data_IF_055504440917
#
_entry.id   IF_055504440917
#
_cell.length_a   1.000
_cell.length_b   1.000
_cell.length_c   1.000
_cell.angle_alpha   90.00
_cell.angle_beta   90.00
_cell.angle_gamma   90.00
#
_symmetry.space_group_name_H-M   'P 1'
#
loop_
_entity.id
_entity.type
_entity.pdbx_description
1 polymer ?
#
# COMPACT_ATOMS: atom_id res chain seq x y z
N UNK A 1 -48.07 -12.01 29.01
CA UNK A 1 -46.98 -13.03 29.36
C UNK A 1 -46.37 -14.22 28.30
N UNK A 2 -47.53 -14.50 27.29
CA UNK A 2 -47.01 -15.94 26.55
C UNK A 2 -46.50 -15.37 25.24
N UNK A 3 -46.37 -14.05 24.75
CA UNK A 3 -45.62 -13.37 23.75
C UNK A 3 -44.22 -13.12 24.50
N UNK A 4 -43.98 -12.92 25.53
CA UNK A 4 -42.41 -12.33 25.45
C UNK A 4 -41.32 -13.56 25.63
N UNK A 5 -41.95 -15.02 26.42
CA UNK A 5 -41.79 -16.20 26.23
C UNK A 5 -41.21 -16.46 24.99
N UNK A 6 -42.09 -16.85 23.91
CA UNK A 6 -42.15 -17.38 22.72
C UNK A 6 -40.27 -16.62 22.07
N UNK A 7 -40.44 -15.41 22.16
CA UNK A 7 -39.36 -14.58 21.94
C UNK A 7 -37.93 -14.86 22.37
N UNK A 8 -37.85 -14.96 23.99
CA UNK A 8 -36.79 -15.56 24.50
C UNK A 8 -36.69 -16.97 24.28
N UNK A 9 -37.52 -17.97 23.62
CA UNK A 9 -37.33 -19.37 23.08
C UNK A 9 -36.34 -19.43 21.41
N UNK A 10 -37.36 -18.30 21.05
CA UNK A 10 -36.62 -18.25 19.18
C UNK A 10 -35.72 -17.56 19.49
N UNK A 11 -34.93 -16.17 20.08
CA UNK A 11 -33.27 -16.12 20.37
C UNK A 11 -32.18 -17.03 20.79
N UNK A 12 -32.84 -18.38 21.95
CA UNK A 12 -32.23 -19.01 22.15
C UNK A 12 -31.95 -20.49 21.38
N UNK A 13 -32.75 -20.54 20.32
CA UNK A 13 -32.47 -21.47 19.34
C UNK A 13 -31.54 -21.07 18.14
N UNK A 14 -31.46 -19.78 17.85
CA UNK A 14 -30.45 -19.16 16.78
C UNK A 14 -29.39 -19.54 17.47
N UNK A 15 -29.33 -19.21 18.81
CA UNK A 15 -27.72 -19.32 19.15
C UNK A 15 -27.06 -21.20 19.09
N UNK A 16 -27.99 -21.85 19.08
CA UNK A 16 -27.79 -23.16 19.54
C UNK A 16 -27.69 -23.99 18.16
N UNK A 17 -27.89 -23.18 16.89
CA UNK A 17 -27.17 -23.19 15.53
C UNK A 17 -25.91 -23.35 15.31
N UNK A 18 -25.09 -22.49 15.80
CA UNK A 18 -23.89 -22.22 15.08
C UNK A 18 -22.82 -23.20 16.15
N UNK A 19 -23.05 -23.48 16.94
CA UNK A 19 -21.97 -24.42 17.30
C UNK A 19 -22.04 -25.94 16.76
N UNK A 20 -22.80 -26.58 15.93
CA UNK A 20 -22.97 -27.65 15.46
C UNK A 20 -23.00 -27.88 13.69
N UNK A 21 -21.80 -26.85 13.37
CA UNK A 21 -21.59 -26.77 12.34
C UNK A 21 -20.24 -26.98 11.73
N UNK A 22 -18.94 -27.87 12.21
CA UNK A 22 -18.13 -28.54 11.08
C UNK A 22 -17.63 -29.62 12.00
N UNK A 23 -17.68 -30.52 10.87
CA UNK A 23 -17.59 -32.52 10.65
C UNK A 23 -16.59 -32.06 9.55
N UNK A 24 -16.16 -31.96 8.87
CA UNK A 24 -15.31 -31.74 7.87
C UNK A 24 -14.25 -33.02 8.22
N UNK A 25 -14.51 -34.30 7.25
CA UNK A 25 -13.24 -35.73 7.10
C UNK A 25 -12.03 -35.02 6.52
N UNK A 26 -10.97 -35.49 6.83
CA UNK A 26 -9.50 -35.17 6.75
C UNK A 26 -9.52 -35.96 5.29
N UNK A 27 -9.00 -35.06 4.33
CA UNK A 27 -8.71 -35.55 2.74
C UNK A 27 -6.98 -35.24 3.14
N UNK A 28 -6.22 -35.66 3.06
CA UNK A 28 -4.31 -35.55 3.26
C UNK A 28 -3.99 -34.93 1.52
N UNK A 29 -3.72 -33.79 1.87
CA UNK A 29 -2.69 -32.51 1.15
C UNK A 29 -1.99 -31.48 1.47
N UNK A 30 -1.40 -31.22 2.02
CA UNK A 30 -0.24 -30.58 1.95
C UNK A 30 -0.40 -28.92 1.56
N UNK A 31 -0.68 -27.76 2.55
CA UNK A 31 0.16 -26.42 2.56
C UNK A 31 -0.48 -25.62 3.47
N UNK A 32 0.49 -26.03 5.36
CA UNK A 32 -0.10 -24.77 6.19
C UNK A 32 0.43 -23.37 5.13
N UNK A 33 -0.80 -22.61 5.18
CA UNK A 33 -0.65 -21.17 5.00
C UNK A 33 -1.57 -20.65 6.26
N UNK A 34 -1.23 -20.10 7.31
CA UNK A 34 -2.51 -20.05 8.35
C UNK A 34 -1.84 -18.38 7.84
N UNK A 35 -2.08 -17.83 7.61
CA UNK A 35 -2.83 -16.58 6.94
C UNK A 35 -2.95 -15.59 8.40
N UNK A 36 -2.12 -15.56 9.51
CA UNK A 36 -2.56 -14.59 10.12
C UNK A 36 -3.50 -13.30 10.37
N UNK A 37 -4.65 -13.44 10.53
CA UNK A 37 -5.47 -12.67 10.45
C UNK A 37 -5.55 -11.28 12.08
N UNK A 38 -4.23 -12.06 12.75
CA UNK A 38 -4.84 -11.39 13.92
C UNK A 38 -3.56 -10.16 14.28
N UNK A 39 -3.17 -9.24 13.57
CA UNK A 39 -2.00 -8.23 13.93
C UNK A 39 -2.43 -7.08 13.61
N UNK A 40 -3.97 -6.57 12.63
CA UNK A 40 -4.17 -5.52 12.55
C UNK A 40 -4.79 -4.97 13.83
N UNK A 41 -5.22 -5.63 15.07
CA UNK A 41 -5.84 -5.16 16.36
C UNK A 41 -4.75 -5.26 17.37
N UNK A 42 -3.46 -5.48 16.78
CA UNK A 42 -2.15 -5.46 18.06
C UNK A 42 -1.72 -4.06 17.36
N UNK A 43 -1.96 -3.16 16.44
CA UNK A 43 -1.49 -1.86 16.30
C UNK A 43 -2.10 -0.74 16.78
N UNK A 44 -3.48 -0.91 17.81
CA UNK A 44 -4.00 0.02 17.91
C UNK A 44 -3.58 0.66 19.22
N UNK A 45 -2.91 1.72 19.35
CA UNK A 45 -2.31 2.43 20.18
C UNK A 45 -3.42 2.83 21.62
N UNK A 46 -2.74 2.24 22.76
CA UNK A 46 -3.21 2.49 23.80
C UNK A 46 -3.33 4.24 24.89
N UNK A 47 -2.37 4.67 24.74
CA UNK A 47 -1.54 5.73 25.45
C UNK A 47 -1.60 6.73 24.04
N UNK A 48 -1.68 8.17 24.58
CA UNK A 48 -1.55 9.35 24.29
C UNK A 48 0.08 9.68 23.37
N UNK A 49 1.10 9.51 23.88
CA UNK A 49 2.43 9.17 23.46
C UNK A 49 2.87 7.70 22.72
N UNK A 50 2.15 6.99 22.17
CA UNK A 50 2.36 5.89 21.17
C UNK A 50 1.85 6.32 19.80
N UNK A 51 2.74 5.89 18.85
CA UNK A 51 3.06 5.64 17.18
C UNK A 51 2.93 4.48 16.91
N UNK A 52 1.65 4.28 15.78
CA UNK A 52 1.50 3.11 15.46
C UNK A 52 2.16 3.13 13.75
N UNK A 53 3.21 2.84 13.21
CA UNK A 53 3.30 3.00 12.01
C UNK A 53 3.23 1.47 11.32
N UNK A 54 2.46 1.26 10.16
CA UNK A 54 2.40 0.29 9.06
C UNK A 54 3.14 0.72 8.01
N UNK A 55 4.11 -0.34 7.04
CA UNK A 55 4.54 -0.11 5.68
C UNK A 55 4.95 -1.43 5.27
N UNK A 56 5.12 -1.19 3.91
CA UNK A 56 5.01 -2.66 3.39
C UNK A 56 7.10 -2.09 2.95
N UNK A 57 8.17 -3.41 3.03
CA UNK A 57 9.64 -3.21 2.37
C UNK A 57 9.98 -4.16 1.99
N UNK A 58 11.15 -4.29 1.52
CA UNK A 58 11.83 -5.48 0.86
C UNK A 58 12.81 -6.24 2.31
N UNK A 59 12.68 -7.62 2.17
CA UNK A 59 13.76 -7.66 3.76
C UNK A 59 15.48 -6.95 3.56
N UNK A 60 15.81 -6.60 3.06
CA UNK A 60 17.13 -5.77 2.84
C UNK A 60 16.82 -4.20 3.31
N UNK A 61 15.69 -4.05 3.36
CA UNK A 61 15.57 -2.52 3.53
C UNK A 61 15.09 -2.70 5.13
N UNK A 62 14.27 -3.50 5.91
CA UNK A 62 14.18 -4.04 7.16
C UNK A 62 14.93 -2.84 8.04
N UNK A 63 15.98 -3.81 8.14
CA UNK A 63 17.09 -3.47 9.00
C UNK A 63 17.39 -1.69 9.05
N UNK A 64 17.44 -1.54 8.18
CA UNK A 64 17.37 0.32 7.94
C UNK A 64 16.54 1.20 8.59
N UNK A 65 15.42 0.77 8.26
CA UNK A 65 14.06 1.18 8.86
C UNK A 65 13.95 1.13 10.43
N UNK A 66 14.28 -0.07 11.03
CA UNK A 66 14.29 -0.09 12.43
C UNK A 66 15.27 0.72 13.05
N UNK A 67 16.38 -0.01 12.77
CA UNK A 67 17.50 1.51 12.89
C UNK A 67 17.32 3.16 12.76
N UNK A 68 16.56 3.80 11.52
CA UNK A 68 15.76 4.74 11.88
C UNK A 68 14.85 5.22 12.97
N UNK A 69 13.82 3.87 13.05
CA UNK A 69 13.08 4.15 14.18
C UNK A 69 13.36 4.00 15.55
N UNK A 70 14.15 3.31 16.01
CA UNK A 70 15.27 3.11 17.20
C UNK A 70 16.10 4.91 17.75
N UNK A 71 16.17 5.09 16.54
CA UNK A 71 16.93 6.23 16.63
C UNK A 71 16.21 7.54 17.02
N UNK A 72 15.15 7.44 16.57
CA UNK A 72 13.92 8.49 16.23
C UNK A 72 12.93 8.49 18.04
N UNK A 73 12.99 7.54 18.52
CA UNK A 73 12.15 6.81 19.69
C UNK A 73 13.46 7.44 20.42
N UNK A 74 14.43 6.89 20.53
CA UNK A 74 15.61 7.91 21.66
C UNK A 74 15.66 8.98 21.66
N UNK A 75 15.65 9.85 20.51
CA UNK A 75 15.56 11.39 20.31
C UNK A 75 14.65 11.94 20.92
N UNK A 76 13.70 11.00 20.76
CA UNK A 76 12.36 11.75 21.19
C UNK A 76 11.92 11.23 22.45
N UNK A 77 12.43 10.74 23.70
CA UNK A 77 12.08 9.53 24.76
C UNK A 77 11.16 10.46 25.36
N UNK A 78 11.29 12.01 25.36
CA UNK A 78 10.59 12.33 26.51
C UNK A 78 9.04 12.66 26.32
N UNK A 79 9.02 12.66 24.98
CA UNK A 79 7.61 12.59 24.09
C UNK A 79 7.16 11.46 23.91
N UNK A 80 7.41 10.68 23.61
CA UNK A 80 7.25 9.52 22.52
C UNK A 80 7.31 7.98 23.98
N UNK A 81 6.62 7.71 24.52
CA UNK A 81 6.91 6.36 25.24
C UNK A 81 7.05 5.16 24.09
N UNK A 82 6.54 4.98 23.16
CA UNK A 82 6.35 3.84 22.40
C UNK A 82 6.10 3.82 20.60
N UNK A 83 6.83 3.60 19.77
CA UNK A 83 6.78 3.56 18.42
C UNK A 83 6.45 2.07 18.15
N UNK A 84 5.23 1.51 18.03
CA UNK A 84 4.71 0.20 17.56
C UNK A 84 5.52 0.22 15.72
N UNK A 85 5.97 -0.99 14.83
CA UNK A 85 6.32 -0.62 13.78
C UNK A 85 6.75 -1.96 13.41
N UNK A 86 5.60 -1.62 12.18
CA UNK A 86 5.72 -3.11 11.78
C UNK A 86 5.66 -3.02 9.89
N UNK A 87 6.19 -4.06 9.54
CA UNK A 87 7.21 -3.67 7.83
C UNK A 87 6.49 -5.48 7.53
N UNK A 88 5.58 -4.87 6.73
CA UNK A 88 4.83 -6.09 5.76
C UNK A 88 5.38 -6.81 4.78
N UNK A 89 5.31 -7.40 3.64
CA UNK A 89 4.78 -7.53 2.36
C UNK A 89 3.88 -6.61 1.51
N UNK A 90 3.89 -6.47 0.17
CA UNK A 90 3.33 -5.85 -0.28
C UNK A 90 1.72 -6.06 0.08
N UNK A 91 1.95 -7.55 -0.40
CA UNK A 91 0.60 -7.89 -0.46
C UNK A 91 -0.32 -8.36 1.12
N UNK A 92 0.32 -8.37 2.05
CA UNK A 92 -0.31 -8.35 3.50
C UNK A 92 -0.05 -7.03 3.58
N UNK A 93 -0.34 -5.63 3.60
CA UNK A 93 0.15 -4.78 3.68
C UNK A 93 -1.55 -4.20 2.87
N UNK A 94 -1.67 -4.26 1.99
CA UNK A 94 -3.02 -4.26 1.10
C UNK A 94 -4.18 -5.19 1.72
N UNK A 95 -4.18 -5.99 2.07
CA UNK A 95 -5.13 -6.97 3.21
C UNK A 95 -5.53 -6.19 4.23
N UNK A 96 -3.86 -5.73 5.15
CA UNK A 96 -4.41 -5.36 6.43
C UNK A 96 -4.58 -3.67 6.68
N UNK A 97 -4.59 -3.06 5.60
CA UNK A 97 -4.87 -1.53 5.52
C UNK A 97 -6.31 -1.66 4.98
N UNK A 98 -6.53 -2.36 4.08
CA UNK A 98 -8.16 -2.75 3.99
C UNK A 98 -9.05 -3.29 5.12
N UNK A 99 -8.78 -3.93 5.76
CA UNK A 99 -9.13 -4.47 7.29
C UNK A 99 -9.42 -3.17 8.47
N UNK A 100 -7.96 -2.50 8.52
CA UNK A 100 -7.84 -1.27 9.25
C UNK A 100 -9.22 -0.39 8.83
N UNK A 101 -9.00 -0.13 7.20
CA UNK A 101 -9.79 0.88 7.14
C UNK A 101 -11.38 0.87 7.31
N UNK A 102 -11.90 -0.77 6.95
CA UNK A 102 -13.01 -1.17 7.41
C UNK A 102 -13.56 -1.32 8.93
N UNK A 103 -12.37 -1.25 9.85
CA UNK A 103 -12.49 -1.10 10.82
C UNK A 103 -12.60 0.25 12.12
N UNK A 104 -11.95 1.00 11.07
CA UNK A 104 -11.82 2.43 11.34
C UNK A 104 -10.85 2.70 12.06
N UNK A 105 -9.51 1.66 12.50
CA UNK A 105 -8.74 1.62 13.04
C UNK A 105 -7.29 1.90 12.48
N UNK A 106 -7.02 2.48 11.95
CA UNK A 106 -5.85 3.13 10.76
C UNK A 106 -5.03 3.08 11.80
N UNK A 107 -3.71 2.90 11.71
CA UNK A 107 -2.06 3.20 12.09
C UNK A 107 -2.22 4.96 11.28
N UNK A 108 -1.14 5.40 12.95
CA UNK A 108 -0.98 6.43 12.61
C UNK A 108 0.06 6.99 11.42
N UNK A 109 0.90 6.59 10.99
CA UNK A 109 1.70 6.24 9.70
C UNK A 109 1.87 5.20 8.83
N UNK A 110 1.42 5.83 7.39
CA UNK A 110 1.13 4.47 6.98
C UNK A 110 1.40 4.83 5.15
N UNK A 111 2.04 3.86 4.16
CA UNK A 111 1.87 4.22 2.94
C UNK A 111 0.51 4.60 2.23
N UNK A 112 1.10 5.73 1.10
CA UNK A 112 -0.02 6.15 -0.01
C UNK A 112 0.62 6.18 -1.17
N UNK A 113 0.22 5.14 -2.47
CA UNK A 113 0.75 5.40 -3.24
C UNK A 113 -0.22 6.43 -3.78
N UNK A 114 0.20 7.09 -5.25
CA UNK A 114 -0.15 8.54 -5.52
C UNK A 114 -1.27 8.36 -6.11
N UNK A 115 -2.17 7.16 -6.74
CA UNK A 115 -3.22 6.97 -7.57
C UNK A 115 -4.59 6.26 -5.92
N UNK A 116 -3.49 6.35 -4.97
CA UNK A 116 -4.92 6.07 -3.86
C UNK A 116 -5.03 7.62 -3.27
N UNK A 117 -4.45 8.44 -3.42
CA UNK A 117 -4.73 9.74 -2.51
C UNK A 117 -5.65 10.41 -2.96
N UNK A 118 -6.51 10.44 -3.68
CA UNK A 118 -8.24 10.76 -3.80
C UNK A 118 -8.74 9.67 -3.16
N UNK A 119 -8.71 8.82 -3.28
CA UNK A 119 -9.78 8.00 -2.37
C UNK A 119 -9.19 8.38 -0.78
N UNK A 120 -8.10 8.36 -0.37
CA UNK A 120 -7.78 8.07 1.37
C UNK A 120 -8.30 9.71 1.92
N UNK A 121 -8.25 10.66 0.85
CA UNK A 121 -8.69 12.07 1.10
C UNK A 121 -10.36 12.46 1.39
N UNK A 122 -10.63 12.04 0.36
CA UNK A 122 -12.46 11.76 0.21
C UNK A 122 -13.17 10.99 1.24
N UNK A 123 -12.30 9.66 1.79
CA UNK A 123 -13.07 9.09 2.62
C UNK A 123 -12.36 9.45 4.02
N UNK A 124 -11.81 10.61 4.28
CA UNK A 124 -11.04 11.11 5.61
C UNK A 124 -9.79 10.61 6.12
N UNK A 125 -9.38 9.13 5.52
CA UNK A 125 -8.09 8.89 6.30
C UNK A 125 -7.13 9.26 6.51
N UNK A 126 -7.01 10.53 5.43
CA UNK A 126 -5.50 11.37 5.65
C UNK A 126 -5.79 12.72 6.00
N UNK A 127 -4.56 13.53 6.60
CA UNK A 127 -5.25 14.85 6.94
C UNK A 127 -4.18 15.68 6.43
N UNK A 128 -4.13 17.09 5.82
CA UNK A 128 -3.39 17.92 5.33
C UNK A 128 -2.27 17.92 6.04
N UNK A 129 -1.10 17.75 5.47
CA UNK A 129 -0.08 18.17 6.61
C UNK A 129 0.69 19.70 6.29
N UNK A 130 0.10 20.69 5.53
CA UNK A 130 0.76 21.90 5.13
C UNK A 130 1.63 22.22 6.48
N UNK A 131 0.22 22.36 7.88
CA UNK A 131 0.99 22.21 8.65
C UNK A 131 1.85 22.18 9.92
N UNK A 132 1.79 20.73 9.44
CA UNK A 132 2.89 19.79 10.29
C UNK A 132 3.89 19.05 9.71
N UNK A 133 4.45 19.95 8.98
CA UNK A 133 5.60 19.55 7.91
C UNK A 133 7.03 20.55 7.85
N UNK A 134 7.77 20.23 8.30
CA UNK A 134 8.74 21.81 7.69
C UNK A 134 8.79 22.27 6.21
N UNK A 135 8.75 23.74 6.30
CA UNK A 135 8.10 24.13 4.71
C UNK A 135 9.69 24.27 3.66
N UNK A 136 10.66 23.76 4.62
CA UNK A 136 12.35 23.76 3.62
C UNK A 136 12.31 22.18 3.11
N UNK A 137 11.47 21.11 4.05
CA UNK A 137 11.61 19.73 3.58
C UNK A 137 10.65 19.93 2.51
N UNK A 138 9.81 20.27 2.03
CA UNK A 138 8.47 19.87 1.16
C UNK A 138 9.01 21.25 0.08
N UNK A 139 9.43 22.22 0.08
CA UNK A 139 10.22 23.03 -1.00
C UNK A 139 11.41 22.09 -1.98
N UNK A 140 12.10 21.40 -0.80
CA UNK A 140 13.02 20.41 -1.62
C UNK A 140 12.66 19.44 -2.28
N UNK A 141 11.25 18.91 -2.39
CA UNK A 141 10.74 18.09 -3.32
C UNK A 141 10.71 18.30 -4.98
N UNK A 142 10.98 17.37 -5.22
CA UNK A 142 10.49 17.90 -6.74
C UNK A 142 9.15 18.12 -7.19
N UNK A 143 9.22 19.18 -7.85
CA UNK A 143 7.79 19.46 -8.52
C UNK A 143 6.43 18.58 -8.71
N UNK A 144 7.39 17.57 -10.12
CA UNK A 144 6.24 16.27 -10.31
C UNK A 144 6.00 15.53 -8.88
N UNK A 145 6.97 15.12 -7.96
CA UNK A 145 6.70 14.00 -7.30
C UNK A 145 5.47 14.95 -5.75
N UNK A 146 5.96 16.21 -5.74
CA UNK A 146 5.23 17.35 -4.49
C UNK A 146 3.70 17.25 -5.21
N UNK A 147 3.23 17.23 -6.39
CA UNK A 147 2.31 17.86 -6.95
C UNK A 147 1.33 16.21 -7.01
N UNK A 148 1.82 14.58 -7.10
CA UNK A 148 1.56 13.40 -6.95
C UNK A 148 0.56 13.43 -5.67
N UNK A 149 0.85 14.17 -4.52
CA UNK A 149 0.23 13.70 -3.36
C UNK A 149 -0.48 14.96 -2.76
N UNK A 150 -0.65 16.28 -4.02
CA UNK A 150 -1.21 17.18 -3.58
C UNK A 150 -3.05 17.34 -3.89
N UNK A 151 -4.21 17.37 -2.99
CA UNK A 151 -5.27 17.70 -3.50
C UNK A 151 -6.09 18.36 -3.06
N UNK A 152 -7.00 19.21 -4.14
CA UNK A 152 -7.57 20.27 -3.67
C UNK A 152 -9.25 20.18 -3.38
N UNK A 153 -9.92 18.71 -3.38
CA UNK A 153 -11.21 17.77 -3.05
C UNK A 153 -11.73 17.85 -4.81
N UNK A 154 -10.65 18.10 -5.80
CA UNK A 154 -11.62 17.97 -7.07
C UNK A 154 -10.01 17.60 -7.93
N UNK A 155 -9.07 18.10 -8.18
CA UNK A 155 -7.90 17.77 -8.95
C UNK A 155 -6.58 17.43 -7.76
N UNK A 156 -5.86 16.37 -8.49
CA UNK A 156 -4.87 16.17 -8.09
C UNK A 156 -3.72 17.01 -9.02
N UNK A 157 -2.60 17.57 -7.80
CA UNK A 157 -1.63 18.45 -8.35
C UNK A 157 -1.74 19.89 -7.40
N UNK A 158 -2.96 19.84 -7.15
CA UNK A 158 -3.45 21.31 -6.33
C UNK A 158 -4.19 21.31 -4.74
N UNK A 159 -3.95 22.39 -4.13
CA UNK A 159 -4.76 22.19 -2.45
C UNK A 159 -3.54 21.98 -1.85
N UNK A 160 -4.16 21.01 -1.07
CA UNK A 160 -2.98 20.58 0.03
C UNK A 160 -2.11 19.36 0.29
N UNK A 161 -0.95 19.39 0.66
CA UNK A 161 -0.40 18.20 0.65
C UNK A 161 -0.99 17.09 1.58
N UNK A 162 -1.02 15.86 1.64
CA UNK A 162 -1.65 14.71 2.41
C UNK A 162 -0.07 13.59 2.75
N UNK A 163 0.63 13.97 1.11
CA UNK A 163 1.62 12.80 1.74
C UNK A 163 2.77 13.33 1.44
N UNK A 164 4.07 12.92 2.18
CA UNK A 164 5.37 13.06 2.19
C UNK A 164 5.85 11.94 1.28
N UNK A 165 6.67 12.48 -0.08
CA UNK A 165 7.06 10.92 -1.17
C UNK A 165 8.23 10.75 -0.09
N UNK A 166 8.56 9.28 0.01
CA UNK A 166 9.69 8.71 0.01
C UNK A 166 10.68 8.38 -0.93
N UNK A 167 10.29 7.96 -1.68
CA UNK A 167 11.05 7.52 -3.04
C UNK A 167 10.38 7.91 -4.58
N UNK A 168 11.04 7.73 -5.47
CA UNK A 168 10.83 8.01 -6.48
C UNK A 168 11.02 7.06 -7.43
N UNK A 169 9.94 6.15 -7.92
CA UNK A 169 10.03 5.13 -9.50
C UNK A 169 9.54 5.49 -10.55
N UNK A 170 10.43 5.22 -11.62
CA UNK A 170 10.02 5.51 -12.96
C UNK A 170 9.71 4.26 -13.65
N UNK A 171 8.89 4.07 -14.71
CA UNK A 171 8.72 2.77 -15.56
C UNK A 171 9.22 3.58 -16.74
N UNK A 172 10.60 2.63 -17.04
CA UNK A 172 11.01 3.00 -18.52
C UNK A 172 10.89 1.20 -19.29
N UNK A 173 10.93 1.52 -20.89
CA UNK A 173 10.85 0.47 -21.44
C UNK A 173 12.79 0.21 -21.95
N UNK A 174 13.04 -1.02 -21.73
CA UNK A 174 14.30 -1.35 -22.33
C UNK A 174 14.04 -2.37 -23.41
N UNK A 175 14.81 -2.13 -24.33
CA UNK A 175 15.26 -2.65 -25.55
C UNK A 175 16.13 -3.36 -26.26
N UNK A 176 16.06 -4.64 -26.72
CA UNK A 176 17.44 -5.46 -27.16
C UNK A 176 17.92 -4.76 -28.28
N UNK A 177 19.33 -4.22 -28.43
CA UNK A 177 19.96 -3.83 -30.00
C UNK A 177 19.81 -4.78 -31.11
N UNK A 178 20.33 -5.46 -30.70
CA UNK A 178 20.63 -6.91 -31.91
C UNK A 178 18.82 -7.38 -32.49
N UNK A 179 17.79 -7.31 -31.48
CA UNK A 179 16.41 -7.36 -32.65
C UNK A 179 16.59 -6.25 -33.16
N UNK A 180 16.45 -5.19 -32.62
CA UNK A 180 16.52 -3.88 -33.35
C UNK A 180 17.08 -3.84 -34.78
N UNK A 181 18.22 -4.32 -34.64
CA UNK A 181 19.40 -4.39 -36.04
C UNK A 181 18.93 -5.19 -36.29
N UNK A 182 18.17 -6.93 -36.26
CA UNK A 182 17.84 -7.80 -37.08
C UNK A 182 16.62 -7.23 -37.68
N UNK A 183 15.52 -6.57 -36.99
CA UNK A 183 14.32 -6.14 -37.69
C UNK A 183 14.36 -5.23 -38.23
N UNK A 184 15.93 -4.14 -38.57
CA UNK A 184 15.78 -3.03 -39.63
C UNK A 184 15.15 -1.36 -38.84
N UNK A 185 15.44 -1.21 -37.56
CA UNK A 185 14.45 -0.80 -36.91
C UNK A 185 15.45 0.31 -36.58
N UNK A 186 15.33 1.89 -36.70
CA UNK A 186 15.65 2.38 -35.77
C UNK A 186 16.10 2.33 -34.26
N UNK A 187 16.81 3.16 -33.49
CA UNK A 187 17.21 2.84 -32.09
C UNK A 187 15.79 3.88 -31.68
N UNK A 188 15.46 4.27 -30.26
CA UNK A 188 14.96 5.07 -29.79
C UNK A 188 15.42 6.28 -29.30
N UNK A 189 15.14 7.38 -30.22
CA UNK A 189 15.82 9.08 -29.61
C UNK A 189 15.81 9.72 -28.81
N UNK A 190 16.45 9.42 -27.50
CA UNK A 190 16.31 10.28 -26.53
C UNK A 190 15.41 11.62 -26.20
N UNK A 191 16.06 12.17 -27.31
CA UNK A 191 15.82 13.62 -27.64
C UNK A 191 14.14 13.70 -28.60
N UNK A 192 14.25 12.81 -29.10
CA UNK A 192 12.92 13.07 -29.89
C UNK A 192 11.85 11.50 -29.74
N UNK A 193 11.38 11.32 -28.30
CA UNK A 193 10.73 9.74 -28.33
C UNK A 193 9.42 9.78 -28.77
N UNK A 194 9.24 8.08 -29.21
CA UNK A 194 8.32 7.85 -30.02
C UNK A 194 7.44 7.86 -29.15
N UNK A 195 6.13 8.51 -29.91
CA UNK A 195 4.69 8.39 -30.23
C UNK A 195 3.43 7.36 -29.67
N UNK A 196 3.04 6.95 -29.32
CA UNK A 196 2.19 5.97 -28.71
C UNK A 196 2.02 5.21 -30.15
N UNK A 197 1.86 5.95 -31.14
CA UNK A 197 0.88 5.59 -32.59
C UNK A 197 2.93 4.83 -33.13
N UNK A 198 3.97 5.54 -33.24
CA UNK A 198 5.05 5.01 -33.60
C UNK A 198 5.82 3.97 -32.86
N UNK A 199 5.48 3.96 -31.17
CA UNK A 199 5.31 2.48 -30.71
C UNK A 199 5.06 2.07 -31.02
N UNK A 200 3.40 1.42 -31.47
CA UNK A 200 2.47 0.36 -31.59
C UNK A 200 3.58 -0.06 -32.85
N UNK A 201 3.67 1.18 -33.89
CA UNK A 201 4.37 0.44 -35.40
C UNK A 201 5.61 -0.28 -34.88
N UNK A 202 6.31 -0.11 -33.97
CA UNK A 202 8.04 -0.40 -33.71
C UNK A 202 6.98 -2.13 -33.22
N UNK A 203 6.30 -2.35 -32.46
CA UNK A 203 5.87 -3.48 -31.83
C UNK A 203 4.76 -4.49 -32.77
N UNK A 204 4.28 -3.79 -34.01
CA UNK A 204 4.14 -4.79 -34.87
C UNK A 204 5.15 -5.42 -35.77
N UNK A 205 6.97 -4.85 -35.62
CA UNK A 205 7.20 -5.26 -37.19
C UNK A 205 8.00 -6.50 -36.69
N UNK A 206 7.49 -7.11 -37.62
CA UNK A 206 7.75 -8.74 -37.08
C UNK A 206 9.28 -8.59 -36.96
N UNK A 207 9.63 -9.22 -35.41
CA UNK A 207 10.86 -9.42 -35.29
C UNK A 207 10.89 -11.47 -35.72
N UNK A 208 11.58 -11.78 -35.63
CA UNK A 208 11.90 -12.92 -36.78
C UNK A 208 11.21 -13.63 -35.09
N UNK A 209 10.22 -14.49 -35.02
CA UNK A 209 9.01 -15.14 -33.70
C UNK A 209 9.78 -16.14 -33.30
N UNK A 210 10.88 -16.82 -33.18
CA UNK A 210 11.77 -17.23 -32.84
C UNK A 210 12.45 -17.17 -31.25
N UNK A 211 12.39 -15.92 -31.23
CA UNK A 211 13.12 -15.88 -29.57
C UNK A 211 12.35 -15.33 -28.79
N UNK A 212 11.27 -14.58 -29.19
CA UNK A 212 10.05 -14.05 -28.08
C UNK A 212 9.17 -15.40 -27.46
N UNK A 213 9.59 -16.43 -27.56
CA UNK A 213 8.17 -17.35 -26.88
C UNK A 213 9.38 -18.15 -25.92
N UNK A 214 10.14 -17.73 -25.65
CA UNK A 214 10.61 -18.13 -24.31
C UNK A 214 10.79 -17.27 -23.36
N UNK A 215 9.68 -17.44 -22.29
CA UNK A 215 10.12 -17.03 -20.90
C UNK A 215 8.28 -16.76 -20.31
#
# INVERSE_FOLDING_TARGET
>A
MKKKIISTLLCTAMLATMVAGCGVEKSDGGSDTEGSASSVAEMKGTGDNEINILIYAQDHEKAVYQELIDKFTKEHADEISTVNFEVTTQDEYATKMTAAMTAGELPDIFYVGPEAVRSYVDNGYVQPLDDLVDATAVDNLWPAIKSAYMYDGSNIGSGSLYCLPKDLSCFAFAYNKDLFDEAGLEYPDPENPYTWEEFADVCQKPVSYTHLRAH
#
